data_IF_335042714334
#
_entry.id   IF_335042714334
#
_cell.length_a   1.000
_cell.length_b   1.000
_cell.length_c   1.000
_cell.angle_alpha   90.00
_cell.angle_beta   90.00
_cell.angle_gamma   90.00
#
_symmetry.space_group_name_H-M   'P 1'
#
loop_
_entity.id
_entity.type
_entity.pdbx_description
1 polymer ?
#
# COMPACT_ATOMS: atom_id res chain seq x y z
N UNK A 1 -0.34 -8.41 -3.19
CA UNK A 1 0.21 -7.87 -2.61
C UNK A 1 1.79 -7.84 -2.02
N UNK A 2 2.00 -6.55 -1.79
CA UNK A 2 3.75 -6.86 -1.78
C UNK A 2 4.00 -5.51 -0.29
N UNK A 3 4.61 -5.88 1.00
CA UNK A 3 4.88 -4.92 2.32
C UNK A 3 6.58 -4.80 2.02
N UNK A 4 6.58 -3.42 1.17
CA UNK A 4 8.12 -4.01 0.93
C UNK A 4 8.87 -2.75 1.70
N UNK A 5 10.24 -2.92 2.56
CA UNK A 5 10.42 -1.81 3.61
C UNK A 5 12.19 -1.50 3.63
N UNK A 6 12.75 -0.21 2.97
CA UNK A 6 13.88 -0.19 1.91
C UNK A 6 14.20 1.12 2.58
N UNK A 7 15.01 1.04 3.95
CA UNK A 7 15.54 2.57 4.53
C UNK A 7 17.09 2.75 3.72
N UNK A 8 16.99 4.11 2.95
CA UNK A 8 18.32 3.98 2.18
C UNK A 8 18.56 3.90 0.88
N UNK A 9 20.08 3.45 0.66
CA UNK A 9 20.00 2.30 -0.19
C UNK A 9 19.38 0.84 -0.45
N UNK A 10 18.49 0.93 0.16
CA UNK A 10 17.43 -0.44 0.43
C UNK A 10 16.49 -0.33 -0.40
N UNK A 11 16.57 0.73 -0.87
CA UNK A 11 15.23 1.29 -1.80
C UNK A 11 15.44 0.42 -2.81
N UNK A 12 16.93 0.71 -3.78
CA UNK A 12 17.43 0.08 -5.13
C UNK A 12 16.58 -1.34 -5.27
N UNK A 13 16.57 -2.62 -4.53
CA UNK A 13 16.05 -3.86 -4.90
C UNK A 13 14.37 -4.06 -4.92
N UNK A 14 13.56 -3.08 -4.40
CA UNK A 14 12.73 -2.68 -3.98
C UNK A 14 11.72 -1.80 -5.78
N UNK A 15 12.67 -0.83 -5.72
CA UNK A 15 12.41 0.24 -7.05
C UNK A 15 12.46 -1.44 -8.19
N UNK A 16 13.29 -2.00 -8.21
CA UNK A 16 13.64 -3.16 -9.33
C UNK A 16 12.30 -4.06 -9.42
N UNK A 17 11.94 -4.64 -8.07
CA UNK A 17 10.92 -5.96 -7.97
C UNK A 17 9.80 -5.37 -8.02
N UNK A 18 9.22 -3.53 -7.93
CA UNK A 18 7.51 -3.12 -8.47
C UNK A 18 8.10 -2.84 -9.64
N UNK A 19 9.08 -2.48 -10.43
CA UNK A 19 9.45 -2.44 -12.25
C UNK A 19 8.96 -4.08 -12.81
N UNK A 20 9.19 -4.46 -12.10
CA UNK A 20 8.97 -5.58 -12.00
C UNK A 20 7.40 -6.67 -12.47
N UNK A 21 7.54 -6.36 -11.17
CA UNK A 21 5.77 -6.31 -11.09
C UNK A 21 4.64 -6.02 -12.09
N UNK A 22 5.09 -4.51 -11.79
CA UNK A 22 4.20 -3.95 -12.99
C UNK A 22 4.25 -4.55 -14.14
N UNK A 23 5.32 -4.50 -14.67
CA UNK A 23 5.54 -5.28 -16.31
C UNK A 23 4.81 -5.98 -16.68
N UNK A 24 4.11 -7.21 -15.48
CA UNK A 24 3.92 -8.24 -15.64
C UNK A 24 1.97 -8.02 -15.70
N UNK A 25 1.78 -6.63 -15.20
CA UNK A 25 0.24 -6.26 -15.38
C UNK A 25 -0.35 -6.25 -16.72
N UNK A 26 -1.36 -6.67 -17.01
CA UNK A 26 -1.80 -6.38 -18.14
C UNK A 26 -2.43 -4.57 -18.82
N UNK A 27 -1.83 -4.39 -20.19
CA UNK A 27 -1.95 -3.02 -20.79
C UNK A 27 -3.25 -2.07 -20.16
N UNK A 28 -4.73 -2.98 -19.82
CA UNK A 28 -5.42 -1.82 -19.61
C UNK A 28 -5.60 -1.51 -17.79
N UNK A 29 -4.80 -2.04 -16.90
CA UNK A 29 -4.87 -1.89 -15.53
C UNK A 29 -3.48 -0.56 -15.31
N UNK A 30 -2.93 -0.44 -16.49
CA UNK A 30 -1.83 0.93 -16.86
C UNK A 30 -2.71 2.36 -17.01
N UNK A 31 -2.96 2.73 -15.60
CA UNK A 31 -3.75 3.91 -15.81
C UNK A 31 -2.73 5.18 -16.34
N UNK A 32 -2.95 5.75 -17.03
CA UNK A 32 -2.07 6.83 -17.74
C UNK A 32 -2.64 7.93 -17.28
N UNK A 33 -1.43 8.38 -16.22
CA UNK A 33 -2.12 9.78 -15.68
C UNK A 33 -2.16 10.88 -16.84
N UNK A 34 -3.57 11.25 -17.95
CA UNK A 34 -3.58 12.18 -18.43
C UNK A 34 -3.03 13.11 -18.01
N UNK A 35 -2.12 13.75 -18.63
CA UNK A 35 -1.42 15.41 -18.32
C UNK A 35 -2.73 15.87 -19.55
N UNK A 36 -3.58 16.78 -19.05
CA UNK A 36 -3.41 17.80 -20.26
C UNK A 36 -4.32 19.45 -19.29
N UNK A 37 -3.12 20.36 -19.90
CA UNK A 37 -3.74 21.70 -19.30
C UNK A 37 -5.19 22.42 -20.54
N UNK A 38 -5.04 23.04 -19.81
CA UNK A 38 -6.07 24.54 -20.23
C UNK A 38 -6.84 24.54 -21.19
N UNK A 39 -8.28 24.77 -21.01
CA UNK A 39 -9.02 25.80 -21.35
C UNK A 39 -9.91 26.43 -20.38
N UNK A 40 -10.73 27.91 -20.48
CA UNK A 40 -11.71 28.44 -19.76
C UNK A 40 -12.95 28.47 -20.91
N UNK A 41 -14.29 28.70 -20.55
CA UNK A 41 -14.95 28.50 -21.02
C UNK A 41 -16.55 28.21 -20.45
N UNK A 42 -17.19 29.47 -20.60
CA UNK A 42 -18.63 29.94 -19.39
C UNK A 42 -19.86 29.12 -19.73
N UNK A 43 -20.71 28.83 -19.52
CA UNK A 43 -21.77 28.52 -19.53
C UNK A 43 -22.79 27.67 -18.92
N UNK A 44 -23.71 28.28 -18.14
CA UNK A 44 -25.29 27.87 -17.71
C UNK A 44 -26.27 26.38 -17.49
N UNK A 45 -26.57 26.49 -16.41
CA UNK A 45 -27.59 25.61 -15.94
C UNK A 45 -28.60 25.98 -16.71
N UNK A 46 -29.65 25.07 -16.65
CA UNK A 46 -31.34 25.13 -15.88
C UNK A 46 -31.83 24.00 -15.52
N UNK A 47 -32.25 24.27 -14.50
CA UNK A 47 -33.71 23.91 -13.92
C UNK A 47 -34.16 23.00 -14.05
N UNK A 48 -34.57 22.02 -12.77
CA UNK A 48 -35.42 21.06 -12.99
C UNK A 48 -36.96 20.86 -12.83
N UNK A 49 -38.63 20.52 -13.34
CA UNK A 49 -39.13 20.23 -12.88
C UNK A 49 -40.16 19.36 -11.95
N UNK A 50 -41.17 19.28 -11.09
CA UNK A 50 -40.99 18.55 -10.05
C UNK A 50 -41.75 17.60 -9.96
N UNK A 51 -42.13 16.69 -8.46
CA UNK A 51 -42.21 15.36 -8.77
C UNK A 51 -43.81 15.72 -8.41
N UNK A 52 -44.75 14.57 -8.85
CA UNK A 52 -45.82 14.25 -7.81
C UNK A 52 -46.10 12.30 -6.81
N UNK A 53 -47.19 12.58 -6.55
CA UNK A 53 -46.81 11.61 -5.06
C UNK A 53 -47.48 10.18 -5.50
N UNK A 54 -47.02 9.23 -5.34
CA UNK A 54 -47.77 8.02 -4.55
C UNK A 54 -48.64 7.06 -5.33
N UNK A 55 -48.16 5.88 -5.57
CA UNK A 55 -49.70 4.95 -5.46
C UNK A 55 -48.38 3.61 -5.10
N UNK A 56 -49.19 2.86 -4.04
CA UNK A 56 -49.23 1.59 -3.49
C UNK A 56 -48.88 0.42 -4.07
N UNK A 57 -48.07 -0.27 -3.50
CA UNK A 57 -48.04 -2.15 -3.14
C UNK A 57 -46.83 -2.69 -4.34
N UNK A 58 -46.22 -3.53 -3.60
CA UNK A 58 -45.40 -4.56 -3.57
C UNK A 58 -46.15 -5.90 -3.96
N UNK A 59 -45.85 -6.22 -5.18
CA UNK A 59 -44.68 -8.02 -4.86
C UNK A 59 -43.58 -7.97 -5.47
N UNK A 60 -42.76 -8.39 -5.20
CA UNK A 60 -41.24 -9.00 -5.36
C UNK A 60 -40.97 -9.21 -6.66
N UNK A 61 -40.19 -9.32 -7.07
CA UNK A 61 -39.48 -9.79 -8.58
C UNK A 61 -38.13 -10.25 -8.35
N UNK A 62 -37.50 -11.16 -7.74
CA UNK A 62 -36.28 -11.48 -7.97
C UNK A 62 -36.27 -11.77 -9.79
N UNK A 63 -35.26 -10.88 -9.99
CA UNK A 63 -34.49 -11.48 -11.43
C UNK A 63 -33.24 -10.21 -11.15
N UNK A 64 -32.07 -11.32 -10.84
CA UNK A 64 -31.46 -11.84 -11.62
C UNK A 64 -30.12 -10.74 -12.55
N UNK A 65 -29.51 -9.97 -11.21
CA UNK A 65 -28.63 -9.42 -12.03
C UNK A 65 -27.49 -10.65 -12.99
N UNK A 66 -27.87 -10.40 -14.37
CA UNK A 66 -26.98 -11.40 -15.66
C UNK A 66 -25.41 -11.74 -14.76
N UNK A 67 -24.61 -12.02 -14.46
CA UNK A 67 -23.40 -12.61 -14.27
C UNK A 67 -22.56 -11.69 -15.39
N UNK A 68 -22.45 -10.37 -15.19
CA UNK A 68 -21.43 -9.67 -16.01
C UNK A 68 -20.11 -10.63 -16.62
N UNK A 69 -20.19 -11.61 -16.99
CA UNK A 69 -18.59 -12.32 -17.79
C UNK A 69 -17.99 -11.27 -17.80
N UNK A 70 -17.29 -10.27 -17.03
CA UNK A 70 -15.99 -9.76 -17.44
C UNK A 70 -14.55 -10.40 -16.50
N UNK A 71 -14.14 -11.20 -16.80
CA UNK A 71 -12.88 -11.74 -16.09
C UNK A 71 -12.40 -11.14 -16.24
N UNK A 72 -12.04 -10.09 -15.40
CA UNK A 72 -11.18 -9.19 -14.87
C UNK A 72 -11.06 -9.52 -13.30
N UNK A 73 -9.47 -10.06 -12.93
CA UNK A 73 -9.15 -10.70 -11.93
C UNK A 73 -9.73 -9.07 -10.72
N UNK A 74 -10.33 -9.43 -9.77
CA UNK A 74 -10.34 -8.25 -9.14
C UNK A 74 -9.23 -7.48 -8.58
N UNK A 75 -9.48 -5.77 -8.42
CA UNK A 75 -8.50 -5.41 -8.44
C UNK A 75 -7.34 -5.50 -7.72
N UNK A 76 -5.76 -5.84 -7.89
CA UNK A 76 -5.37 -6.24 -6.98
C UNK A 76 -4.47 -5.29 -5.93
N UNK A 77 -4.68 -5.12 -4.76
CA UNK A 77 -4.22 -4.31 -3.34
C UNK A 77 -3.22 -3.66 -4.09
N UNK A 78 -2.71 -2.48 -3.94
CA UNK A 78 -1.89 -1.42 -4.39
C UNK A 78 -0.38 -2.17 -3.21
N UNK A 79 0.52 -2.19 -3.92
CA UNK A 79 2.12 -2.22 -2.92
C UNK A 79 2.13 -1.31 -1.76
N UNK A 80 2.77 -1.52 -0.76
CA UNK A 80 2.90 -1.06 0.14
C UNK A 80 4.79 -0.88 0.10
N UNK A 81 5.38 0.84 0.22
CA UNK A 81 6.54 0.68 0.22
C UNK A 81 6.93 1.48 1.99
N UNK A 82 7.50 1.08 2.77
CA UNK A 82 8.03 2.01 3.91
C UNK A 82 9.91 2.10 3.24
N UNK A 83 9.39 4.06 2.33
CA UNK A 83 11.20 4.10 2.86
C UNK A 83 11.40 5.24 3.77
N UNK A 84 12.95 5.06 4.20
CA UNK A 84 13.42 6.17 5.36
C UNK A 84 14.82 6.68 4.72
N UNK A 85 14.74 7.54 5.04
CA UNK A 85 16.18 8.55 4.69
C UNK A 85 16.65 9.40 5.89
N UNK A 86 17.64 10.98 5.72
CA UNK A 86 18.06 11.53 7.05
C UNK A 86 17.07 12.85 6.69
N UNK A 87 16.80 13.53 5.01
CA UNK A 87 16.17 14.38 4.79
C UNK A 87 15.54 14.56 3.51
N UNK A 88 14.44 15.14 3.43
CA UNK A 88 13.26 14.89 2.33
C UNK A 88 14.03 15.42 0.86
N UNK A 89 14.85 16.64 1.21
CA UNK A 89 15.43 17.07 0.22
C UNK A 89 16.79 16.71 -0.71
N UNK A 90 17.63 15.79 0.29
CA UNK A 90 18.60 15.92 0.35
C UNK A 90 18.84 14.05 -0.50
N UNK A 91 18.12 13.01 0.68
CA UNK A 91 18.44 12.14 0.27
C UNK A 91 16.97 10.90 -0.15
N UNK A 92 16.00 11.86 -0.67
CA UNK A 92 14.83 11.67 -1.08
C UNK A 92 15.24 10.50 -2.05
N UNK A 93 15.77 9.33 -2.52
CA UNK A 93 15.61 8.38 -3.52
C UNK A 93 14.35 8.42 -4.19
N UNK A 94 14.37 9.03 -5.54
CA UNK A 94 13.43 8.08 -6.77
C UNK A 94 11.73 8.70 -6.26
N UNK A 95 12.11 9.85 -5.21
CA UNK A 95 10.48 10.20 -4.83
C UNK A 95 9.78 11.14 -5.43
N UNK A 96 10.03 11.90 -6.82
CA UNK A 96 9.28 11.93 -7.97
C UNK A 96 8.96 10.69 -9.04
N UNK A 97 9.77 10.12 -9.28
CA UNK A 97 9.18 8.45 -9.72
C UNK A 97 8.15 7.90 -8.95
N UNK A 98 8.27 7.91 -7.22
CA UNK A 98 7.66 6.99 -6.58
C UNK A 98 5.37 7.65 -7.19
N UNK A 99 5.56 8.94 -6.94
CA UNK A 99 4.18 9.23 -7.76
C UNK A 99 3.96 9.33 -9.10
N UNK A 100 5.03 9.73 -9.80
CA UNK A 100 4.76 10.31 -10.98
C UNK A 100 4.70 8.66 -11.68
N UNK A 101 4.92 7.65 -11.56
CA UNK A 101 5.41 6.54 -12.23
C UNK A 101 4.53 5.11 -11.57
N UNK A 102 3.89 4.95 -10.36
CA UNK A 102 3.48 3.89 -9.79
C UNK A 102 2.24 4.97 -9.60
N UNK A 103 1.50 5.69 -8.94
CA UNK A 103 0.66 6.42 -8.95
C UNK A 103 -0.10 5.71 -7.69
N UNK A 104 -1.38 5.05 -8.18
CA UNK A 104 -2.46 4.39 -7.32
C UNK A 104 -2.04 2.82 -6.99
N UNK A 105 -1.06 2.27 -8.18
CA UNK A 105 -0.35 0.58 -7.66
C UNK A 105 0.79 0.67 -6.59
N UNK A 106 0.97 2.10 -5.83
CA UNK A 106 2.33 1.84 -4.91
C UNK A 106 1.61 2.87 -4.44
N UNK A 107 1.48 2.31 -2.54
CA UNK A 107 1.66 3.48 -1.29
C UNK A 107 2.67 3.52 -1.19
N UNK A 108 3.28 5.25 -0.96
CA UNK A 108 4.83 5.12 -0.69
C UNK A 108 4.49 5.93 0.82
N UNK A 109 4.95 5.21 2.11
CA UNK A 109 5.45 5.51 3.62
C UNK A 109 6.92 6.21 3.56
N UNK A 110 6.95 7.40 3.54
CA UNK A 110 7.99 7.69 4.01
C UNK A 110 8.47 8.91 5.24
N UNK A 111 9.64 7.71 5.85
CA UNK A 111 10.27 8.18 7.33
C UNK A 111 11.20 9.54 7.00
N UNK A 112 11.72 9.91 7.47
CA UNK A 112 12.58 11.89 7.39
C UNK A 112 12.97 11.85 8.43
N UNK A 113 13.95 11.70 9.21
CA UNK A 113 14.75 11.05 10.71
C UNK A 113 14.91 12.10 11.00
N UNK A 114 15.34 13.20 10.26
CA UNK A 114 16.04 14.56 10.52
C UNK A 114 15.62 16.55 10.16
N UNK A 115 14.20 15.77 9.33
CA UNK A 115 13.31 16.95 9.26
C UNK A 115 12.47 17.61 10.30
N UNK A 116 12.73 17.31 11.24
CA UNK A 116 11.97 17.59 12.89
C UNK A 116 13.44 17.18 13.81
N UNK A 117 12.46 17.51 15.05
CA UNK A 117 13.43 17.60 16.35
C UNK A 117 13.40 15.78 16.74
N UNK A 118 12.35 15.10 16.81
CA UNK A 118 11.74 14.29 16.91
C UNK A 118 11.96 12.84 15.74
N UNK A 119 13.20 12.21 16.51
CA UNK A 119 13.43 11.13 15.21
C UNK A 119 12.64 9.94 14.67
N UNK A 120 11.71 10.33 13.45
CA UNK A 120 10.84 9.30 13.00
C UNK A 120 11.70 8.46 11.78
N UNK A 121 11.42 7.13 11.62
CA UNK A 121 12.13 5.68 11.72
C UNK A 121 11.13 5.02 10.63
N UNK A 122 11.31 4.36 9.95
CA UNK A 122 10.30 3.34 9.25
C UNK A 122 9.38 2.15 9.87
N UNK A 123 10.05 2.31 11.28
CA UNK A 123 9.38 1.21 12.56
C UNK A 123 8.06 1.97 12.79
N UNK A 124 8.43 3.09 12.94
CA UNK A 124 7.30 3.75 13.51
C UNK A 124 6.25 4.32 12.42
N UNK A 125 6.38 4.35 11.21
CA UNK A 125 5.30 4.09 10.29
C UNK A 125 5.06 3.29 10.17
N UNK A 126 5.58 1.92 10.65
CA UNK A 126 4.84 0.39 10.41
C UNK A 126 3.56 0.46 11.29
N UNK A 127 4.40 1.09 12.91
CA UNK A 127 2.96 0.81 14.60
C UNK A 127 2.29 1.82 13.01
N UNK A 128 1.99 3.16 12.89
CA UNK A 128 0.86 3.96 12.58
C UNK A 128 0.07 3.41 12.13
N UNK A 129 0.82 2.93 10.70
CA UNK A 129 -0.39 1.82 9.81
C UNK A 129 -0.89 0.29 10.09
N UNK A 130 -0.79 0.18 11.45
CA UNK A 130 -0.72 -1.20 11.74
C UNK A 130 -2.06 -1.92 11.36
N UNK A 131 -2.94 -1.23 11.33
CA UNK A 131 -4.57 -1.52 10.82
C UNK A 131 -4.43 -2.14 9.55
N UNK A 132 -3.56 -1.53 8.73
CA UNK A 132 -3.82 -1.86 7.11
C UNK A 132 -2.53 -3.17 7.26
N UNK A 133 -1.48 -3.04 7.51
CA UNK A 133 -0.12 -3.91 7.66
C UNK A 133 -0.95 -5.60 8.05
N UNK A 134 -1.60 -4.96 9.45
CA UNK A 134 -2.28 -6.40 10.04
C UNK A 134 -3.24 -7.29 8.50
N UNK A 135 -4.20 -5.98 8.24
CA UNK A 135 -5.13 -6.89 7.33
C UNK A 135 -4.34 -7.73 5.96
N UNK A 136 -3.44 -6.72 5.21
CA UNK A 136 -2.34 -7.30 4.54
C UNK A 136 -1.76 -8.70 4.85
N UNK A 137 -1.46 -8.95 6.17
CA UNK A 137 -0.79 -9.89 6.49
C UNK A 137 -1.69 -11.04 6.31
N UNK A 138 -2.90 -10.86 7.34
CA UNK A 138 -3.74 -11.67 7.51
C UNK A 138 -5.05 -12.11 6.17
N UNK A 139 -5.43 -11.27 5.80
CA UNK A 139 -7.04 -11.26 4.69
C UNK A 139 -6.09 -11.34 3.79
N UNK A 140 -5.19 -10.69 3.33
CA UNK A 140 -4.54 -10.93 1.90
C UNK A 140 -3.52 -11.39 1.51
N UNK A 141 -2.79 -12.13 2.56
CA UNK A 141 -1.60 -12.89 2.40
C UNK A 141 -0.64 -12.38 1.69
N UNK A 142 -0.18 -10.90 2.41
CA UNK A 142 1.15 -10.19 1.86
C UNK A 142 2.51 -10.83 1.66
N UNK A 143 3.04 -10.52 0.70
CA UNK A 143 4.84 -11.17 1.27
C UNK A 143 5.24 -9.70 1.68
N UNK A 144 6.14 -10.30 2.53
CA UNK A 144 7.25 -8.27 3.53
C UNK A 144 8.37 -8.95 3.25
N UNK A 145 8.92 -7.84 2.43
CA UNK A 145 10.62 -7.57 1.94
C UNK A 145 11.15 -6.62 2.62
N UNK A 146 12.19 -7.09 3.20
CA UNK A 146 13.11 -6.02 4.21
C UNK A 146 14.57 -6.22 3.32
N UNK A 147 14.93 -4.67 2.89
CA UNK A 147 16.19 -4.69 2.76
C UNK A 147 16.61 -3.21 3.23
N UNK A 148 18.10 -3.47 3.80
CA UNK A 148 19.15 -2.18 4.32
C UNK A 148 19.95 -2.53 4.97
N UNK A 149 20.46 -1.34 6.12
CA UNK A 149 21.82 -1.85 6.71
C UNK A 149 21.02 -2.83 7.58
N UNK A 150 22.59 -3.72 8.20
CA UNK A 150 22.27 -4.81 9.24
C UNK A 150 22.24 -4.68 10.39
N UNK A 151 22.67 -3.31 10.90
CA UNK A 151 22.79 -2.86 11.96
C UNK A 151 21.17 -3.10 12.83
N UNK A 152 20.71 -1.66 13.48
CA UNK A 152 19.44 -2.13 14.28
C UNK A 152 18.38 -2.16 13.65
N UNK A 153 18.20 -1.69 12.07
CA UNK A 153 16.93 -1.81 11.42
C UNK A 153 16.46 -2.62 10.78
N UNK A 154 16.95 -4.44 10.51
CA UNK A 154 15.93 -5.54 11.13
C UNK A 154 14.76 -5.81 11.82
N UNK A 155 16.09 -5.94 13.44
CA UNK A 155 15.37 -5.70 14.76
C UNK A 155 13.98 -4.65 14.54
N UNK A 156 14.16 -3.10 14.50
CA UNK A 156 13.26 -3.08 14.61
C UNK A 156 12.38 -2.79 14.15
N UNK A 157 12.48 -3.31 12.77
CA UNK A 157 10.92 -3.43 11.56
C UNK A 157 10.33 -4.85 12.14
N UNK A 158 11.26 -5.85 12.29
CA UNK A 158 10.89 -7.19 13.15
C UNK A 158 9.85 -6.95 14.46
N UNK A 159 10.23 -5.81 15.31
CA UNK A 159 9.56 -5.62 16.53
C UNK A 159 8.27 -4.51 16.31
N UNK A 160 8.50 -3.70 15.13
CA UNK A 160 7.08 -3.13 14.34
C UNK A 160 6.13 -4.04 14.65
N UNK A 161 6.52 -5.06 13.11
CA UNK A 161 5.89 -5.93 12.57
C UNK A 161 4.82 -6.96 14.06
N UNK A 162 5.78 -7.18 14.94
CA UNK A 162 5.22 -7.84 16.41
C UNK A 162 4.47 -6.95 17.08
N UNK A 163 4.50 -6.08 17.32
CA UNK A 163 3.45 -5.04 17.83
C UNK A 163 2.66 -4.79 17.11
N UNK A 164 2.43 -4.62 16.13
CA UNK A 164 1.14 -4.61 15.03
C UNK A 164 0.17 -6.18 14.96
N UNK A 165 1.27 -6.91 15.23
CA UNK A 165 0.43 -8.49 15.24
C UNK A 165 -0.35 -8.08 16.72
N UNK A 166 0.19 -7.83 17.61
CA UNK A 166 -0.62 -7.70 19.06
C UNK A 166 -1.42 -7.19 19.07
N UNK A 167 -1.33 -5.76 18.11
CA UNK A 167 -1.79 -4.35 18.88
C UNK A 167 -3.25 -4.91 18.37
N UNK A 168 -3.42 -5.17 16.84
CA UNK A 168 -4.37 -5.47 15.80
C UNK A 168 -4.98 -6.43 15.88
N UNK A 169 -4.21 -7.89 15.63
CA UNK A 169 -4.92 -9.13 16.59
C UNK A 169 -5.13 -9.81 17.81
N UNK A 170 -5.02 -8.91 18.78
CA UNK A 170 -5.14 -9.13 19.81
C UNK A 170 -4.48 -10.86 20.41
N UNK A 171 -3.61 -11.14 19.68
CA UNK A 171 -2.73 -11.90 20.19
C UNK A 171 -1.71 -11.70 20.84
N UNK A 172 -1.31 -12.73 21.71
CA UNK A 172 -0.05 -12.91 22.69
C UNK A 172 1.40 -12.49 22.07
N UNK A 173 2.36 -12.26 22.73
CA UNK A 173 4.06 -12.16 22.56
C UNK A 173 4.16 -13.58 21.75
N UNK A 174 3.95 -14.36 21.93
CA UNK A 174 4.54 -15.78 21.45
C UNK A 174 3.96 -15.95 20.22
N UNK A 175 2.72 -15.80 20.41
CA UNK A 175 1.87 -16.17 19.16
C UNK A 175 2.30 -14.90 17.39
N UNK A 176 2.08 -13.89 18.34
CA UNK A 176 2.79 -12.54 17.27
C UNK A 176 3.95 -13.40 16.77
N UNK A 177 5.06 -13.52 17.69
CA UNK A 177 6.08 -14.12 17.50
C UNK A 177 6.74 -15.88 16.17
N UNK A 178 5.32 -16.68 17.17
CA UNK A 178 5.41 -17.50 16.28
C UNK A 178 4.26 -17.22 14.91
N UNK A 179 3.81 -16.48 14.34
CA UNK A 179 2.96 -15.88 13.25
C UNK A 179 4.12 -15.51 12.24
N UNK A 180 5.13 -14.14 12.65
CA UNK A 180 5.75 -14.05 11.57
C UNK A 180 6.88 -15.13 11.54
N UNK A 181 7.54 -15.85 12.46
CA UNK A 181 8.01 -17.16 12.13
C UNK A 181 7.37 -18.40 10.68
N UNK A 182 6.49 -18.01 10.94
CA UNK A 182 5.56 -19.19 9.80
C UNK A 182 5.45 -18.62 8.86
N UNK A 183 5.68 -16.86 8.47
CA UNK A 183 5.92 -15.92 7.41
C UNK A 183 7.46 -16.08 6.67
N UNK A 184 8.34 -16.32 7.73
CA UNK A 184 9.74 -16.65 6.82
C UNK A 184 10.10 -18.01 6.53
N UNK A 185 9.13 -18.79 6.91
CA UNK A 185 9.36 -20.40 6.98
C UNK A 185 8.79 -20.56 5.14
N UNK A 186 7.38 -19.69 5.10
CA UNK A 186 6.47 -19.50 4.23
C UNK A 186 6.99 -18.74 2.87
N UNK A 187 8.33 -18.52 3.11
CA UNK A 187 9.29 -17.48 2.33
C UNK A 187 8.24 -16.00 1.86
N UNK A 188 7.51 -15.63 2.96
CA UNK A 188 6.98 -14.58 2.84
C UNK A 188 6.79 -12.83 3.63
N UNK A 189 7.97 -14.02 4.44
CA UNK A 189 8.82 -12.43 5.37
C UNK A 189 10.43 -13.29 4.57
N UNK A 190 10.75 -11.66 3.52
CA UNK A 190 12.19 -12.15 3.50
C UNK A 190 13.45 -10.55 3.89
N UNK A 191 14.29 -11.20 4.51
CA UNK A 191 15.36 -9.79 4.94
C UNK A 191 16.66 -9.99 4.11
N UNK A 192 16.80 -9.25 3.51
CA UNK A 192 18.37 -8.96 2.65
C UNK A 192 18.97 -7.75 3.22
N UNK A 193 19.59 -8.10 4.73
CA UNK A 193 20.45 -6.69 5.48
C UNK A 193 21.96 -7.03 4.92
N UNK A 194 22.64 -6.01 4.51
CA UNK A 194 23.82 -5.72 4.27
C UNK A 194 24.71 -4.94 5.16
N UNK A 195 26.21 -4.83 6.00
CA UNK A 195 26.73 -5.12 6.48
C UNK A 195 28.08 -3.77 6.01
#
# INVERSE_FOLDING_TARGET
PAIMIGPGTGIAPMRAFIQHRLSLLPPNERHESSSTSSDAGTRKEPVSPPIPPSVLQEPQRMMGLAPTTTTDPPPSLPDILFFGCRHRERDYLYGSEWASKYGDELVVHTAFSRDQPQKVYVSHLIRAQGSLIYAYLTAHSASVLIAGSAGSMPKDVRSALRDVMMSHGEMETSRADAFLRMLEQKRRLVVEAYG
#
